data_IF_923754880441
#
_entry.id   IF_923754880441
#
_cell.length_a   1.000
_cell.length_b   1.000
_cell.length_c   1.000
_cell.angle_alpha   90.00
_cell.angle_beta   90.00
_cell.angle_gamma   90.00
#
_symmetry.space_group_name_H-M   'P 1'
#
loop_
_entity.id
_entity.type
_entity.pdbx_description
1 polymer ?
#
# COMPACT_ATOMS: atom_id res chain seq x y z
N UNK A 1 -16.88 4.32 15.21
CA UNK A 1 -16.55 5.51 14.44
C UNK A 1 -16.95 6.26 14.72
N UNK A 2 -15.89 7.93 14.82
CA UNK A 2 -16.87 9.26 15.48
C UNK A 2 -17.81 10.50 14.19
N UNK A 3 -17.35 9.70 13.10
CA UNK A 3 -18.44 10.25 12.20
C UNK A 3 -17.35 10.26 10.98
N UNK A 4 -17.57 10.98 9.83
CA UNK A 4 -17.77 10.45 8.12
C UNK A 4 -16.27 10.44 7.87
N UNK A 5 -15.57 9.77 6.98
CA UNK A 5 -14.20 9.22 6.22
C UNK A 5 -14.26 7.82 6.24
N UNK A 6 -12.70 7.77 5.56
CA UNK A 6 -12.14 6.37 5.45
C UNK A 6 -11.22 6.09 6.42
N UNK A 7 -10.82 4.57 6.93
CA UNK A 7 -10.09 4.62 7.98
C UNK A 7 -8.86 5.36 8.41
N UNK A 8 -8.44 5.83 9.42
CA UNK A 8 -7.60 6.77 9.48
C UNK A 8 -6.27 6.55 9.30
N UNK A 9 -5.76 5.39 9.32
CA UNK A 9 -4.31 4.82 9.61
C UNK A 9 -3.96 4.42 8.08
N UNK A 10 -2.60 4.71 7.40
CA UNK A 10 -2.21 3.93 6.05
C UNK A 10 -2.44 2.55 5.60
N UNK A 11 -3.92 2.58 5.61
CA UNK A 11 -4.85 1.68 5.03
C UNK A 11 -5.18 1.61 3.01
N UNK A 12 -6.03 1.00 2.78
CA UNK A 12 -5.61 0.62 0.92
C UNK A 12 -6.09 2.16 1.03
N UNK A 13 -7.19 2.81 1.54
CA UNK A 13 -7.78 4.20 1.03
C UNK A 13 -6.89 5.26 1.12
N UNK A 14 -6.06 5.64 2.61
CA UNK A 14 -5.34 6.43 2.06
C UNK A 14 -4.11 6.53 1.14
N UNK A 15 -3.42 5.02 1.48
CA UNK A 15 -2.59 4.50 0.29
C UNK A 15 -3.19 4.90 -0.28
N UNK A 16 -3.86 4.48 -1.77
CA UNK A 16 -4.56 4.49 -2.71
C UNK A 16 -4.74 5.95 -3.15
N UNK A 17 -5.12 7.13 -2.37
CA UNK A 17 -5.30 8.32 -2.05
C UNK A 17 -3.54 8.79 -2.27
N UNK A 18 -3.11 8.32 -1.42
CA UNK A 18 -1.26 9.46 -1.46
C UNK A 18 -0.47 8.87 -2.97
N UNK A 19 -1.22 7.57 -3.11
CA UNK A 19 -0.14 7.19 -4.80
C UNK A 19 -1.34 7.74 -5.57
N UNK A 20 -2.49 8.30 -6.10
CA UNK A 20 -3.09 8.71 -6.73
C UNK A 20 -2.37 10.55 -6.61
N UNK A 21 -2.44 10.98 -5.96
CA UNK A 21 -1.51 11.97 -5.57
C UNK A 21 0.09 12.36 -6.13
N UNK A 22 0.83 11.48 -5.90
CA UNK A 22 1.92 11.07 -6.17
C UNK A 22 2.18 11.17 -7.41
N UNK A 23 1.06 10.40 -8.29
CA UNK A 23 1.06 9.59 -9.48
C UNK A 23 0.27 11.23 -10.32
N UNK A 24 -0.22 12.43 -9.55
CA UNK A 24 -0.37 13.80 -10.34
C UNK A 24 -2.27 13.78 -10.72
N UNK A 25 -2.72 12.43 -10.45
CA UNK A 25 -4.14 12.65 -10.52
C UNK A 25 -4.72 13.04 -9.24
N UNK A 26 -4.52 14.03 -8.49
CA UNK A 26 -5.29 14.62 -7.48
C UNK A 26 -4.85 15.82 -7.20
N UNK A 27 -5.42 16.71 -6.86
CA UNK A 27 -4.36 17.98 -6.03
C UNK A 27 -3.83 18.27 -5.31
N UNK A 28 -2.40 18.88 -5.53
CA UNK A 28 -1.55 18.64 -4.23
C UNK A 28 -2.78 18.73 -2.84
N UNK A 29 -2.22 18.14 -1.67
CA UNK A 29 -2.62 17.79 -0.38
C UNK A 29 -3.74 17.05 -0.53
N UNK A 30 -4.92 16.33 -1.42
CA UNK A 30 -6.12 15.86 -1.46
C UNK A 30 -6.21 14.94 -0.65
N UNK A 31 -5.24 14.28 -0.50
CA UNK A 31 -5.31 12.77 -0.05
C UNK A 31 -4.86 13.07 1.57
N UNK A 32 -4.56 14.08 2.06
CA UNK A 32 -4.28 13.74 3.52
C UNK A 32 -4.84 14.89 4.44
N UNK A 33 -5.72 15.94 3.39
CA UNK A 33 -7.00 16.80 4.07
C UNK A 33 -8.17 15.84 4.78
N UNK A 34 -8.49 15.83 5.89
CA UNK A 34 -9.14 15.19 6.84
C UNK A 34 -11.05 15.16 6.22
N UNK A 35 -11.77 14.29 6.06
CA UNK A 35 -13.02 14.25 5.13
C UNK A 35 -14.13 15.32 6.10
N UNK A 36 -13.80 15.62 7.67
CA UNK A 36 -15.02 16.62 8.17
C UNK A 36 -14.03 18.27 7.83
N UNK A 37 -13.06 17.99 7.15
CA UNK A 37 -12.40 19.48 7.16
C UNK A 37 -12.75 20.94 6.14
N UNK A 38 -13.30 21.58 6.74
CA UNK A 38 -14.04 22.92 5.41
C UNK A 38 -13.40 23.06 4.42
N UNK A 39 -12.05 22.85 4.49
CA UNK A 39 -10.91 22.73 2.87
C UNK A 39 -11.34 21.21 2.53
N UNK A 40 -11.70 20.69 2.50
CA UNK A 40 -11.99 19.75 1.52
C UNK A 40 -12.84 19.93 0.29
N UNK A 41 -14.16 20.63 0.73
CA UNK A 41 -15.37 21.36 0.03
C UNK A 41 -14.72 22.39 -1.08
N UNK A 42 -13.59 23.22 -0.61
CA UNK A 42 -13.30 24.12 -1.55
C UNK A 42 -12.42 23.43 -2.31
N UNK A 43 -11.53 22.22 -2.24
CA UNK A 43 -10.87 21.17 -2.53
C UNK A 43 -11.54 20.52 -3.91
N UNK A 44 -12.96 20.59 -3.69
CA UNK A 44 -14.00 19.80 -4.71
C UNK A 44 -14.76 20.44 -5.29
N UNK A 45 -14.15 21.95 -5.20
CA UNK A 45 -14.44 23.37 -6.11
C UNK A 45 -13.28 23.48 -7.00
N UNK A 46 -12.46 23.24 -6.60
CA UNK A 46 -11.00 23.18 -7.41
C UNK A 46 -10.55 22.07 -8.57
N UNK A 47 -11.00 21.38 -7.59
CA UNK A 47 -11.03 19.85 -8.79
C UNK A 47 -11.88 19.56 -10.18
N UNK A 48 -13.09 20.67 -10.01
CA UNK A 48 -13.76 20.86 -10.99
C UNK A 48 -13.05 22.44 -12.09
N UNK A 49 -12.38 23.40 -11.18
CA UNK A 49 -11.51 23.93 -12.38
C UNK A 49 -9.88 23.28 -13.09
N UNK A 50 -10.03 22.24 -12.54
CA UNK A 50 -8.52 21.65 -12.91
C UNK A 50 -9.20 21.09 -14.27
N UNK A 51 -10.19 20.50 -13.88
CA UNK A 51 -10.77 19.40 -15.10
C UNK A 51 -10.96 20.41 -15.95
N UNK A 52 -11.84 21.60 -15.80
CA UNK A 52 -11.62 22.80 -17.05
C UNK A 52 -10.90 23.21 -17.96
N UNK A 53 -9.26 23.31 -17.35
CA UNK A 53 -7.80 23.62 -17.36
C UNK A 53 -7.59 22.70 -18.22
N UNK A 54 -7.84 21.32 -17.59
CA UNK A 54 -7.52 20.28 -18.44
C UNK A 54 -7.80 19.88 -19.79
N UNK A 55 -8.73 20.13 -19.77
CA UNK A 55 -9.88 20.04 -21.20
C UNK A 55 -9.38 21.62 -21.99
N UNK A 56 -9.32 22.70 -21.41
CA UNK A 56 -8.56 23.93 -22.36
C UNK A 56 -7.66 23.64 -22.86
N UNK A 57 -6.30 22.86 -22.16
CA UNK A 57 -5.19 22.47 -22.64
C UNK A 57 -5.20 21.53 -23.34
N UNK A 58 -5.99 20.30 -23.41
CA UNK A 58 -5.89 19.16 -24.26
C UNK A 58 -4.91 18.13 -23.23
N UNK A 59 -5.41 17.90 -22.08
CA UNK A 59 -4.44 16.96 -21.32
C UNK A 59 -4.93 16.07 -20.74
N UNK A 60 -5.04 14.85 -21.40
CA UNK A 60 -5.72 13.65 -20.98
C UNK A 60 -4.92 12.79 -19.97
N UNK A 61 -5.99 11.43 -19.41
CA UNK A 61 -5.41 10.72 -17.86
C UNK A 61 -3.84 10.00 -18.78
N UNK A 62 -3.83 9.39 -19.87
CA UNK A 62 -2.57 8.87 -20.59
C UNK A 62 -1.30 9.93 -20.75
N UNK A 63 -1.92 11.54 -20.38
CA UNK A 63 -0.58 12.11 -20.74
C UNK A 63 -0.20 12.21 -19.03
N UNK A 64 -0.42 12.04 -18.11
CA UNK A 64 -0.45 12.01 -16.75
C UNK A 64 0.26 11.02 -16.10
N UNK A 65 -0.79 9.58 -16.47
CA UNK A 65 -0.42 8.25 -15.93
C UNK A 65 0.27 7.42 -16.76
N UNK A 66 2.05 8.13 -16.72
CA UNK A 66 2.97 7.23 -17.47
C UNK A 66 3.87 6.52 -16.41
N UNK A 67 4.76 5.43 -17.34
CA UNK A 67 5.34 4.63 -16.37
C UNK A 67 6.17 4.92 -15.17
N UNK A 68 6.74 6.67 -15.30
CA UNK A 68 7.16 7.55 -14.43
C UNK A 68 6.15 7.55 -13.10
N UNK A 69 5.27 8.32 -13.36
CA UNK A 69 4.32 8.53 -13.13
C UNK A 69 3.53 7.59 -11.54
N UNK A 70 3.57 6.07 -12.17
CA UNK A 70 3.71 5.12 -11.36
C UNK A 70 4.82 4.72 -11.14
N UNK A 71 5.64 5.00 -11.04
CA UNK A 71 7.10 4.93 -10.66
C UNK A 71 6.68 5.84 -9.25
N UNK A 72 6.06 6.79 -9.25
CA UNK A 72 6.28 7.97 -8.29
C UNK A 72 5.06 7.14 -6.94
N UNK A 73 3.97 6.72 -7.63
CA UNK A 73 2.51 6.14 -6.96
C UNK A 73 3.04 4.93 -5.94
N UNK A 74 4.68 4.41 -6.60
CA UNK A 74 5.37 3.11 -6.05
C UNK A 74 6.22 3.45 -5.05
N UNK A 75 7.00 4.53 -5.56
CA UNK A 75 8.12 5.12 -4.37
C UNK A 75 6.98 5.88 -2.85
N UNK A 76 6.36 6.74 -3.24
CA UNK A 76 5.67 7.15 -1.91
C UNK A 76 4.73 6.07 -1.24
N UNK A 77 4.02 4.83 -1.79
CA UNK A 77 3.22 3.90 -1.27
C UNK A 77 4.49 2.95 -0.29
N UNK A 78 5.97 2.64 -0.81
CA UNK A 78 7.02 2.18 -0.09
C UNK A 78 7.40 3.00 0.83
N UNK A 79 7.29 4.61 0.92
CA UNK A 79 8.04 5.87 2.18
C UNK A 79 6.92 5.53 2.85
N UNK A 80 5.46 5.49 2.50
CA UNK A 80 4.63 5.66 3.66
C UNK A 80 4.19 4.39 4.27
N UNK A 81 4.70 3.25 4.10
CA UNK A 81 4.61 1.89 4.20
C UNK A 81 2.72 1.36 4.00
N UNK A 82 2.62 1.79 2.72
CA UNK A 82 0.96 1.53 2.46
C UNK A 82 0.35 0.07 2.36
N UNK A 83 -0.44 -0.18 1.81
CA UNK A 83 -1.06 -1.16 1.83
C UNK A 83 -0.25 -2.21 0.96
N UNK A 84 -0.42 -3.55 0.56
CA UNK A 84 -0.64 -4.59 0.15
C UNK A 84 -1.32 -4.66 -1.53
N UNK A 85 -2.70 -3.65 -0.95
CA UNK A 85 -3.40 -3.95 -1.66
C UNK A 85 -3.01 -3.00 -3.09
N UNK A 86 -2.24 -2.19 -2.92
CA UNK A 86 -1.47 -1.05 -3.63
C UNK A 86 -1.13 -1.62 -4.87
N UNK A 87 -0.38 -2.92 -5.02
CA UNK A 87 0.48 -3.63 -6.32
C UNK A 87 -0.85 -4.06 -7.16
N UNK A 88 -2.44 -4.36 -6.65
CA UNK A 88 -3.47 -4.80 -7.76
C UNK A 88 -3.96 -3.70 -7.96
N UNK A 89 -4.27 -2.37 -7.23
CA UNK A 89 -4.69 -1.11 -8.16
C UNK A 89 -3.93 -0.38 -9.12
N UNK A 90 -2.37 -0.60 -8.34
CA UNK A 90 -1.71 0.23 -9.41
C UNK A 90 -1.19 -0.64 -10.92
N UNK A 91 -1.51 -2.63 -10.58
CA UNK A 91 -1.33 -2.61 -11.66
C UNK A 91 -2.47 -2.73 -12.70
N UNK A 92 -3.65 -2.54 -11.91
CA UNK A 92 -5.10 -2.63 -12.93
C UNK A 92 -5.12 -1.24 -13.78
N UNK A 93 -4.71 0.15 -12.87
CA UNK A 93 -4.74 1.10 -13.54
C UNK A 93 -3.37 1.62 -15.00
N UNK A 94 -2.61 0.80 -14.57
CA UNK A 94 -1.86 0.93 -15.37
C UNK A 94 -2.28 0.00 -16.69
N UNK A 95 -3.21 -1.04 -16.79
CA UNK A 95 -3.37 -1.47 -17.54
C UNK A 95 -4.54 -0.80 -18.23
N UNK A 96 -5.04 -0.37 -17.72
CA UNK A 96 -6.30 0.45 -18.31
C UNK A 96 -6.06 1.51 -19.05
N UNK A 97 -4.80 2.26 -18.93
CA UNK A 97 -4.29 3.45 -19.54
C UNK A 97 -3.00 2.53 -20.62
N UNK A 98 -2.90 1.30 -20.51
CA UNK A 98 -1.98 0.84 -21.63
C UNK A 98 -0.17 1.07 -20.75
N UNK A 99 0.04 1.03 -19.58
CA UNK A 99 1.10 1.19 -19.03
C UNK A 99 1.38 -0.19 -18.90
N UNK A 100 2.84 -0.56 -19.07
CA UNK A 100 3.31 -2.41 -18.62
C UNK A 100 4.12 -1.53 -17.06
N UNK A 101 3.03 -2.57 -16.62
CA UNK A 101 3.52 -2.30 -14.85
C UNK A 101 3.47 -4.00 -14.15
N UNK A 102 4.74 -4.81 -13.47
CA UNK A 102 4.49 -5.62 -12.65
C UNK A 102 5.19 -5.68 -11.80
N UNK A 103 5.56 -6.74 -10.75
CA UNK A 103 6.03 -6.99 -9.90
C UNK A 103 7.75 -6.52 -9.74
N UNK A 104 8.47 -6.45 -10.97
CA UNK A 104 9.65 -6.25 -10.71
C UNK A 104 9.91 -4.62 -10.97
N UNK A 105 8.94 -4.24 -11.39
CA UNK A 105 8.44 -2.52 -11.06
C UNK A 105 9.38 -2.04 -9.57
N UNK A 106 7.76 -2.88 -8.80
CA UNK A 106 7.65 -2.52 -7.20
C UNK A 106 9.32 -3.12 -6.99
N UNK A 107 9.80 -3.91 -7.18
CA UNK A 107 10.88 -4.70 -6.38
C UNK A 107 12.18 -3.70 -6.51
N UNK A 108 11.78 -3.21 -7.93
CA UNK A 108 13.22 -2.67 -8.10
C UNK A 108 12.90 -1.32 -7.73
N UNK A 109 11.74 -0.53 -7.42
CA UNK A 109 11.73 0.77 -6.94
C UNK A 109 12.00 0.57 -5.41
N UNK A 110 11.24 -0.48 -4.66
CA UNK A 110 11.18 -1.28 -3.31
C UNK A 110 12.74 -1.04 -2.75
N UNK A 111 13.79 -1.34 -3.48
CA UNK A 111 15.19 -1.68 -3.09
C UNK A 111 15.58 -0.68 -3.20
N UNK A 112 15.49 0.84 -3.57
CA UNK A 112 16.26 2.08 -3.62
C UNK A 112 15.01 3.25 -2.68
N UNK A 113 13.54 3.10 -2.24
CA UNK A 113 13.20 4.04 -1.32
C UNK A 113 13.14 3.46 0.22
N UNK A 114 13.38 4.29 1.31
CA UNK A 114 13.53 3.79 2.23
C UNK A 114 11.82 3.92 2.82
N UNK A 115 11.40 3.41 3.79
CA UNK A 115 10.89 3.27 5.01
C UNK A 115 10.64 4.05 5.80
N UNK A 116 9.74 5.95 6.18
CA UNK A 116 9.78 6.72 6.38
C UNK A 116 8.85 7.64 6.93
N UNK A 117 7.83 6.30 7.47
CA UNK A 117 6.22 7.30 7.68
C UNK A 117 6.22 6.33 9.00
N UNK A 118 5.70 6.64 10.31
CA UNK A 118 5.49 6.01 11.75
C UNK A 118 4.08 6.12 11.58
N UNK A 119 3.40 5.23 10.54
CA UNK A 119 1.92 5.29 10.47
C UNK A 119 1.49 4.25 10.80
N UNK A 120 0.25 3.84 11.40
CA UNK A 120 -0.54 2.82 11.39
C UNK A 120 -0.74 2.02 9.96
N UNK A 121 -1.31 0.76 10.03
CA UNK A 121 -0.78 -0.56 11.46
C UNK A 121 0.24 -0.80 12.05
N UNK A 122 1.46 -0.11 11.72
CA UNK A 122 3.01 -1.13 11.85
C UNK A 122 3.76 0.01 12.64
N UNK A 123 2.79 1.35 12.82
CA UNK A 123 3.47 2.40 13.71
C UNK A 123 2.60 3.23 14.67
N UNK A 124 2.55 4.23 15.05
CA UNK A 124 1.98 5.17 16.35
C UNK A 124 0.70 6.10 15.74
N UNK A 125 1.34 6.94 14.49
CA UNK A 125 0.49 7.97 14.01
C UNK A 125 -0.64 7.38 12.98
N UNK A 126 -1.69 8.39 12.67
CA UNK A 126 -2.66 8.20 11.67
C UNK A 126 -2.54 9.20 10.33
N UNK A 127 -3.48 9.46 9.48
CA UNK A 127 -3.16 10.38 8.03
C UNK A 127 -3.63 11.49 8.91
N UNK A 128 -4.11 11.85 9.83
CA UNK A 128 -4.65 12.82 10.22
C UNK A 128 -3.24 13.40 10.85
N UNK A 129 -2.58 13.02 11.86
CA UNK A 129 -1.11 13.61 12.18
C UNK A 129 -0.04 13.64 11.01
N UNK A 130 -0.27 13.25 9.74
CA UNK A 130 0.65 12.97 8.77
C UNK A 130 0.01 14.77 8.12
N UNK A 131 -0.92 15.06 7.81
CA UNK A 131 -1.84 16.08 7.62
C UNK A 131 -1.27 17.24 8.61
N UNK A 132 -1.62 17.25 9.84
CA UNK A 132 -0.59 18.57 10.47
C UNK A 132 0.32 18.58 10.49
N UNK A 133 1.41 18.06 9.51
CA UNK A 133 2.70 18.28 9.67
C UNK A 133 3.41 18.59 8.43
N UNK A 134 2.28 18.61 7.61
CA UNK A 134 2.40 19.25 6.10
C UNK A 134 1.61 18.50 5.00
N UNK A 135 1.24 16.86 5.52
CA UNK A 135 0.77 16.34 4.70
C UNK A 135 1.33 14.87 3.50
N UNK A 136 1.32 14.88 2.50
CA UNK A 136 2.01 14.06 1.59
C UNK A 136 2.56 14.79 0.31
N UNK A 137 2.49 15.84 0.51
CA UNK A 137 3.37 16.95 -0.42
C UNK A 137 4.34 17.13 0.12
N UNK A 138 4.34 17.08 1.60
CA UNK A 138 5.86 17.52 1.94
C UNK A 138 6.92 16.52 2.14
N UNK A 139 5.97 15.34 2.26
CA UNK A 139 6.83 13.90 1.84
C UNK A 139 7.54 13.97 0.67
N UNK A 140 6.17 13.83 -0.23
CA UNK A 140 7.37 14.04 -1.45
C UNK A 140 7.66 14.62 -2.05
N UNK A 141 8.14 16.37 -2.02
CA UNK A 141 9.12 17.47 -1.65
C UNK A 141 10.44 16.92 -1.12
N UNK A 142 10.31 15.77 0.31
CA UNK A 142 11.60 15.36 0.52
C UNK A 142 11.73 14.20 -0.32
N UNK A 143 11.21 13.57 -1.02
CA UNK A 143 11.13 12.49 -1.84
C UNK A 143 12.04 13.09 -3.34
N UNK A 144 11.48 13.93 -3.68
CA UNK A 144 12.18 14.56 -5.00
C UNK A 144 13.19 15.32 -4.63
N UNK A 145 13.61 16.18 -3.70
CA UNK A 145 14.81 16.68 -3.04
C UNK A 145 15.89 15.52 -3.60
N UNK A 146 15.74 14.08 -3.03
CA UNK A 146 16.28 13.23 -2.87
C UNK A 146 16.70 12.56 -4.00
N UNK A 147 15.86 12.90 -4.81
CA UNK A 147 16.28 12.16 -6.39
C UNK A 147 15.26 11.05 -6.50
N UNK A 148 14.55 10.52 -5.75
CA UNK A 148 13.83 9.63 -5.53
C UNK A 148 12.33 9.61 -6.72
N UNK A 149 11.75 10.90 -7.14
CA UNK A 149 10.67 10.94 -7.74
C UNK A 149 10.93 11.92 -8.81
N UNK A 150 9.72 11.29 -10.23
CA UNK A 150 10.30 11.84 -11.37
C UNK A 150 9.75 13.36 -11.55
N UNK A 151 10.61 14.29 -11.16
CA UNK A 151 9.44 15.12 -11.00
C UNK A 151 9.27 16.36 -12.27
N UNK A 152 9.38 15.27 -14.00
CA UNK A 152 9.01 16.21 -15.15
C UNK A 152 7.46 15.44 -15.14
N UNK A 153 7.07 14.68 -14.50
CA UNK A 153 5.61 14.16 -14.39
C UNK A 153 4.80 15.63 -14.80
N UNK A 154 3.79 15.27 -15.66
CA UNK A 154 2.74 16.16 -15.61
C UNK A 154 1.60 15.54 -14.61
N UNK A 155 0.55 16.67 -13.84
CA UNK A 155 -0.60 16.42 -13.29
C UNK A 155 -1.26 17.55 -13.51
N UNK A 156 -2.61 16.94 -13.20
CA UNK A 156 -3.94 17.53 -12.74
C UNK A 156 -3.88 19.18 -12.44
N UNK A 157 -3.22 19.70 -12.17
CA UNK A 157 -2.84 21.32 -12.44
C UNK A 157 -2.45 21.74 -13.31
N UNK A 158 -1.92 21.07 -14.52
CA UNK A 158 -1.26 21.72 -15.88
C UNK A 158 -0.05 21.68 -15.71
N UNK A 159 0.42 21.56 -14.40
CA UNK A 159 2.03 22.13 -14.01
C UNK A 159 2.80 20.44 -14.06
N UNK A 160 4.20 20.29 -13.91
CA UNK A 160 4.65 19.57 -13.47
C UNK A 160 4.85 19.18 -12.04
N UNK A 161 5.11 17.45 -11.55
CA UNK A 161 5.24 17.61 -10.05
C UNK A 161 6.30 18.36 -9.45
N UNK A 162 7.35 18.27 -9.65
CA UNK A 162 8.51 19.38 -9.57
C UNK A 162 7.85 20.80 -9.49
N UNK A 163 7.17 21.18 -10.39
CA UNK A 163 6.64 22.66 -10.26
C UNK A 163 5.70 23.06 -9.26
N UNK A 164 4.69 21.80 -8.81
CA UNK A 164 3.57 21.74 -8.00
C UNK A 164 4.56 21.93 -6.33
N UNK A 165 5.11 20.86 -6.43
CA UNK A 165 6.22 21.00 -5.10
C UNK A 165 7.11 22.04 -4.44
N UNK A 166 7.67 22.49 -5.24
CA UNK A 166 8.17 24.05 -5.65
C UNK A 166 7.34 24.62 -4.78
N UNK A 167 6.12 24.62 -4.46
CA UNK A 167 5.35 25.84 -3.60
C UNK A 167 4.80 25.22 -2.52
N UNK A 168 5.02 24.04 -2.70
CA UNK A 168 4.76 23.25 -1.03
C UNK A 168 5.69 23.72 -0.22
N UNK A 169 5.44 24.03 1.57
CA UNK A 169 6.38 23.93 2.73
C UNK A 169 6.56 22.85 2.73
N UNK A 170 7.44 22.38 3.46
CA UNK A 170 8.24 21.40 4.17
C UNK A 170 7.94 20.69 5.25
N UNK A 171 8.43 19.99 5.60
CA UNK A 171 7.82 18.97 6.61
C UNK A 171 7.74 20.17 7.77
N UNK A 172 7.01 19.90 8.98
CA UNK A 172 7.31 20.86 9.86
C UNK A 172 8.42 20.44 10.98
N UNK A 173 9.26 21.21 11.69
CA UNK A 173 10.35 21.27 12.44
C UNK A 173 10.35 20.43 13.46
N UNK A 174 10.51 19.66 14.08
CA UNK A 174 10.82 18.93 15.29
C UNK A 174 9.24 17.97 15.07
N UNK A 175 8.57 17.33 13.91
CA UNK A 175 7.45 16.60 13.78
C UNK A 175 8.45 14.94 13.59
N UNK A 176 8.05 13.81 14.28
CA UNK A 176 8.49 12.50 14.49
C UNK A 176 7.49 11.63 13.49
N UNK A 177 6.10 11.88 12.85
CA UNK A 177 5.61 11.56 11.56
C UNK A 177 6.27 11.03 10.55
N UNK A 178 7.13 11.54 10.17
CA UNK A 178 8.12 11.13 9.27
C UNK A 178 9.68 11.21 9.47
N UNK A 179 10.37 9.93 9.50
CA UNK A 179 11.58 10.01 9.84
C UNK A 179 12.72 10.93 8.95
N UNK A 180 13.72 11.12 8.83
CA UNK A 180 14.64 11.41 8.25
C UNK A 180 15.17 10.18 7.38
N UNK A 181 15.41 10.82 6.10
CA UNK A 181 16.05 9.76 5.01
C UNK A 181 17.58 9.07 5.39
N UNK A 182 18.48 9.81 6.62
CA UNK A 182 19.52 9.55 7.22
C UNK A 182 18.98 8.52 8.17
N UNK A 183 17.89 8.53 8.92
CA UNK A 183 17.88 7.60 9.87
C UNK A 183 15.97 6.94 9.39
N UNK A 184 15.86 5.96 8.40
CA UNK A 184 14.52 5.59 7.76
C UNK A 184 14.66 4.20 9.09
N UNK A 185 13.00 4.19 9.12
CA UNK A 185 12.44 3.00 9.52
C UNK A 185 12.68 1.94 9.55
N UNK A 186 13.05 1.72 7.93
CA UNK A 186 13.87 0.59 7.13
C UNK A 186 14.44 0.83 5.95
N UNK A 187 15.63 0.58 5.95
CA UNK A 187 16.48 1.45 4.15
C UNK A 187 15.56 1.18 3.23
N UNK A 188 15.09 -0.18 3.01
CA UNK A 188 14.11 -0.51 1.93
C UNK A 188 12.91 -0.49 2.15
N UNK A 189 11.97 -0.42 1.28
CA UNK A 189 10.38 -0.32 1.12
C UNK A 189 9.65 -1.75 1.66
N UNK A 190 8.62 -1.47 2.53
CA UNK A 190 8.73 -2.38 3.66
C UNK A 190 7.35 -3.96 2.41
N UNK A 191 6.95 -3.39 1.70
CA UNK A 191 6.23 -4.44 0.79
C UNK A 191 7.09 -4.99 -0.27
N UNK A 192 7.84 -6.30 0.18
CA UNK A 192 7.85 -7.17 -0.34
C UNK A 192 6.99 -7.63 -1.56
N UNK A 193 8.20 -8.54 -2.53
CA UNK A 193 7.36 -9.39 -3.58
C UNK A 193 8.38 -10.96 -3.48
N UNK A 194 7.44 -11.47 -3.23
CA UNK A 194 8.44 -12.98 -2.76
C UNK A 194 8.00 -14.09 -4.16
N UNK A 195 9.13 -14.56 -4.65
CA UNK A 195 8.56 -15.88 -5.93
C UNK A 195 9.64 -16.87 -5.10
N UNK A 196 8.85 -17.92 -5.92
CA UNK A 196 9.43 -19.15 -5.37
C UNK A 196 8.71 -20.76 -6.16
N UNK A 197 8.77 -21.60 -5.49
CA UNK A 197 7.92 -23.06 -5.82
C UNK A 197 6.68 -22.61 -5.37
N UNK A 198 6.52 -22.02 -4.24
CA UNK A 198 4.88 -21.71 -4.03
C UNK A 198 4.15 -20.93 -4.70
N UNK A 199 4.93 -19.72 -5.16
CA UNK A 199 4.56 -18.63 -5.60
C UNK A 199 5.36 -18.62 -7.14
N UNK A 200 5.31 -19.59 -8.06
CA UNK A 200 6.19 -18.72 -8.98
C UNK A 200 5.56 -17.51 -10.09
N UNK A 201 4.65 -17.14 -10.16
CA UNK A 201 4.23 -16.01 -10.51
C UNK A 201 4.26 -14.70 -9.30
N UNK A 202 4.55 -14.85 -8.09
CA UNK A 202 5.07 -13.80 -7.16
C UNK A 202 3.93 -13.89 -6.10
N UNK A 203 3.88 -13.25 -5.13
CA UNK A 203 3.35 -13.27 -3.91
C UNK A 203 3.58 -11.62 -3.44
N UNK A 204 2.80 -11.09 -2.30
CA UNK A 204 3.58 -10.12 -1.95
C UNK A 204 3.06 -10.15 -0.52
N UNK A 205 4.16 -9.78 0.20
CA UNK A 205 4.39 -9.57 1.59
C UNK A 205 4.70 -8.36 2.38
N UNK A 206 4.09 -7.48 3.86
CA UNK A 206 3.80 -6.15 4.24
C UNK A 206 4.66 -6.88 5.46
N UNK A 207 6.24 -6.20 5.03
CA UNK A 207 7.38 -6.36 6.19
C UNK A 207 7.78 -5.62 7.46
N UNK A 208 7.05 -4.21 7.30
CA UNK A 208 6.99 -2.37 7.30
C UNK A 208 7.51 -2.89 9.10
N UNK A 209 6.59 -3.97 9.88
CA UNK A 209 6.88 -4.39 11.33
C UNK A 209 7.80 -5.88 11.96
N UNK A 210 8.23 -6.01 10.95
CA UNK A 210 9.41 -7.44 11.07
C UNK A 210 10.66 -7.17 11.26
N UNK A 211 11.09 -7.63 12.32
CA UNK A 211 12.80 -7.69 12.26
C UNK A 211 13.36 -9.27 11.84
N UNK A 212 12.24 -9.64 11.69
CA UNK A 212 13.00 -11.38 11.45
C UNK A 212 12.56 -11.29 10.04
N UNK A 213 13.72 -11.95 9.15
CA UNK A 213 13.73 -11.82 7.51
C UNK A 213 13.26 -13.70 7.45
N UNK A 214 12.96 -15.00 8.04
CA UNK A 214 13.15 -16.12 7.70
C UNK A 214 11.74 -16.74 9.03
N UNK A 215 11.19 -17.25 8.31
CA UNK A 215 10.11 -18.17 8.84
C UNK A 215 10.08 -20.02 8.70
N UNK A 216 9.97 -20.49 9.23
CA UNK A 216 9.76 -22.18 8.79
C UNK A 216 9.19 -22.66 10.05
N UNK A 217 8.23 -23.46 9.36
CA UNK A 217 7.05 -24.54 10.09
C UNK A 217 6.24 -25.30 9.68
N UNK A 218 5.44 -26.02 10.33
CA UNK A 218 4.61 -27.17 9.56
C UNK A 218 3.38 -26.06 9.17
N UNK A 219 2.98 -27.02 8.04
CA UNK A 219 1.92 -26.59 7.31
C UNK A 219 0.61 -26.65 7.41
N UNK A 220 -0.35 -25.89 7.98
CA UNK A 220 -1.77 -26.04 8.32
C UNK A 220 -2.55 -25.04 7.26
N UNK A 221 -3.13 -26.28 6.44
CA UNK A 221 -3.68 -26.04 5.38
C UNK A 221 -5.10 -26.26 4.97
N UNK A 222 -5.93 -25.05 4.72
CA UNK A 222 -7.11 -25.17 4.62
C UNK A 222 -7.81 -24.48 3.52
N UNK A 223 -8.60 -25.35 2.58
CA UNK A 223 -9.60 -24.50 1.86
C UNK A 223 -10.69 -23.21 1.41
N UNK A 224 -10.78 -22.87 2.92
CA UNK A 224 -11.93 -21.93 2.98
C UNK A 224 -11.20 -21.00 3.86
N UNK A 225 -11.51 -19.57 4.44
CA UNK A 225 -11.73 -18.71 5.50
C UNK A 225 -12.06 -19.35 6.94
N UNK A 226 -13.15 -20.15 6.75
CA UNK A 226 -14.18 -20.24 7.43
C UNK A 226 -13.71 -21.68 8.26
N UNK A 227 -12.83 -22.81 7.99
CA UNK A 227 -12.23 -23.57 8.12
C UNK A 227 -10.83 -23.75 9.01
N UNK A 228 -10.32 -22.16 8.32
CA UNK A 228 -9.10 -21.62 9.22
C UNK A 228 -9.67 -21.09 10.51
N UNK A 229 -10.47 -20.05 10.49
CA UNK A 229 -10.78 -19.33 11.63
C UNK A 229 -11.26 -20.77 12.45
N UNK A 230 -12.34 -21.47 12.57
CA UNK A 230 -12.77 -22.72 13.05
C UNK A 230 -11.15 -23.36 14.26
N UNK A 231 -10.42 -23.15 12.87
CA UNK A 231 -9.15 -24.38 13.68
C UNK A 231 -8.58 -23.08 14.96
N UNK A 232 -8.40 -22.14 14.46
CA UNK A 232 -7.89 -20.69 15.17
C UNK A 232 -8.57 -20.77 16.47
N UNK A 233 -10.23 -20.63 16.34
CA UNK A 233 -10.70 -20.75 17.23
C UNK A 233 -10.83 -21.62 18.49
N UNK A 234 -10.85 -23.29 17.53
CA UNK A 234 -10.57 -24.22 18.76
C UNK A 234 -9.25 -24.63 19.06
N UNK A 235 -8.29 -23.84 19.26
CA UNK A 235 -7.14 -23.66 19.36
C UNK A 235 -6.01 -24.85 18.74
N UNK A 236 -6.83 -25.33 17.59
CA UNK A 236 -5.47 -26.68 16.96
C UNK A 236 -4.04 -25.62 16.13
N UNK A 237 -4.40 -24.78 16.13
CA UNK A 237 -3.22 -23.74 15.87
C UNK A 237 -2.03 -23.14 16.63
N UNK A 238 -0.75 -23.61 16.71
CA UNK A 238 0.28 -23.51 17.33
C UNK A 238 1.51 -22.51 17.03
N UNK A 239 2.42 -21.72 18.11
CA UNK A 239 3.50 -20.86 17.45
C UNK A 239 4.56 -21.35 16.61
N UNK A 240 4.72 -21.31 16.01
CA UNK A 240 5.40 -21.99 14.72
C UNK A 240 4.75 -22.67 13.72
N UNK A 241 3.54 -22.48 13.43
CA UNK A 241 3.02 -22.67 12.11
C UNK A 241 2.74 -22.00 11.42
N UNK A 242 2.30 -22.53 9.64
CA UNK A 242 2.03 -21.83 8.72
C UNK A 242 0.97 -22.25 8.24
N UNK A 243 0.21 -21.39 8.12
CA UNK A 243 -1.23 -21.57 7.67
C UNK A 243 -1.36 -20.87 6.24
N UNK A 244 -2.30 -21.90 5.55
CA UNK A 244 -2.41 -21.56 4.53
C UNK A 244 -3.84 -21.65 3.65
N UNK A 245 -3.97 -21.22 3.49
CA UNK A 245 -5.47 -20.71 3.13
C UNK A 245 -5.35 -20.68 1.64
N UNK A 246 -6.20 -21.34 1.02
CA UNK A 246 -6.29 -21.84 -0.49
C UNK A 246 -7.90 -21.79 -1.02
N UNK A 247 -7.61 -21.49 -2.51
CA UNK A 247 -9.18 -21.70 -3.06
C UNK A 247 -10.02 -20.11 -2.72
N UNK A 248 -8.72 -19.21 -2.11
CA UNK A 248 -9.79 -17.93 -1.85
C UNK A 248 -8.97 -16.69 -2.82
N UNK A 249 -8.51 -17.08 -4.11
CA UNK A 249 -8.20 -16.43 -4.93
C UNK A 249 -9.54 -15.85 -5.59
N UNK A 250 -8.99 -14.79 -6.89
CA UNK A 250 -10.09 -14.12 -8.07
C UNK A 250 -10.87 -15.61 -8.29
N UNK A 251 -10.56 -16.77 -8.87
CA UNK A 251 -11.74 -17.24 -9.02
C UNK A 251 -12.06 -18.46 -8.04
N UNK A 252 -10.95 -19.22 -7.54
CA UNK A 252 -11.46 -19.77 -6.18
C UNK A 252 -12.21 -19.55 -5.60
N UNK A 253 -12.00 -18.15 -4.73
CA UNK A 253 -13.26 -17.87 -3.76
C UNK A 253 -14.65 -17.63 -3.92
N UNK A 254 -15.31 -16.84 -5.22
CA UNK A 254 -14.42 -16.25 -6.06
C UNK A 254 -14.00 -14.27 -5.80
N UNK A 255 -13.37 -13.41 -6.19
CA UNK A 255 -13.59 -12.39 -6.08
C UNK A 255 -12.65 -12.21 -5.09
N UNK A 256 -11.38 -12.82 -4.75
CA UNK A 256 -10.49 -12.76 -3.64
C UNK A 256 -10.66 -12.14 -2.52
N UNK A 257 -11.33 -12.14 -1.61
CA UNK A 257 -11.59 -12.09 -0.03
C UNK A 257 -10.12 -11.37 0.36
N UNK A 258 -10.72 -10.50 0.89
CA UNK A 258 -9.76 -9.89 1.83
C UNK A 258 -10.40 -10.64 3.70
N UNK A 259 -9.13 -10.62 4.12
CA UNK A 259 -8.87 -12.01 5.36
C UNK A 259 -8.72 -11.04 6.64
N UNK A 260 -9.56 -9.83 7.20
CA UNK A 260 -9.16 -9.03 8.05
C UNK A 260 -9.58 -10.44 10.02
N UNK A 261 -10.69 -11.04 9.73
CA UNK A 261 -10.73 -11.80 10.94
C UNK A 261 -10.07 -12.83 11.39
N UNK A 262 -9.15 -13.24 10.58
CA UNK A 262 -8.57 -14.10 10.80
C UNK A 262 -7.15 -14.07 11.77
N UNK A 263 -6.28 -13.19 11.03
CA UNK A 263 -5.49 -11.79 11.51
C UNK A 263 -5.18 -11.53 12.72
N UNK A 264 -6.48 -10.83 12.88
CA UNK A 264 -7.21 -10.20 14.07
C UNK A 264 -7.15 -11.35 15.47
N UNK A 265 -7.52 -12.69 14.91
CA UNK A 265 -8.12 -13.55 16.16
C UNK A 265 -6.42 -14.53 16.73
N UNK A 266 -5.49 -14.29 15.59
CA UNK A 266 -4.63 -15.09 15.88
C UNK A 266 -3.41 -14.28 16.80
N UNK A 267 -3.75 -12.41 16.49
CA UNK A 267 -3.20 -11.46 17.34
C UNK A 267 -3.91 -11.88 19.10
N UNK A 268 -5.15 -11.94 19.02
CA UNK A 268 -6.03 -12.04 20.32
C UNK A 268 -5.54 -12.85 21.22
N UNK A 269 -5.10 -14.01 20.34
CA UNK A 269 -4.55 -15.29 21.08
C UNK A 269 -3.39 -15.50 21.32
N UNK A 270 -2.60 -14.09 21.03
CA UNK A 270 -1.21 -14.58 21.52
C UNK A 270 0.01 -15.07 20.54
N UNK A 271 -0.83 -15.12 19.11
CA UNK A 271 0.01 -16.15 18.20
C UNK A 271 0.62 -14.74 17.21
N UNK A 272 0.21 -13.33 17.20
CA UNK A 272 0.57 -12.11 16.17
C UNK A 272 2.34 -12.61 16.24
N UNK A 273 2.51 -12.56 15.21
CA UNK A 273 4.11 -12.50 14.78
C UNK A 273 4.97 -14.04 14.71
N UNK A 274 4.36 -14.82 15.36
CA UNK A 274 4.38 -16.54 15.70
C UNK A 274 3.91 -17.21 14.70
N UNK A 275 3.18 -17.08 13.55
CA UNK A 275 2.31 -17.75 12.70
C UNK A 275 2.50 -17.15 11.77
N UNK A 276 2.68 -17.50 10.33
CA UNK A 276 3.02 -17.39 9.51
C UNK A 276 1.62 -17.54 8.58
N UNK A 277 1.63 -16.58 8.04
CA UNK A 277 0.63 -16.73 7.23
C UNK A 277 0.26 -16.34 5.26
N UNK A 278 0.03 -17.47 4.27
CA UNK A 278 -0.16 -17.24 2.87
C UNK A 278 -1.37 -17.73 2.16
N UNK A 279 -1.78 -17.21 1.73
CA UNK A 279 -3.00 -17.67 0.59
C UNK A 279 -3.17 -16.56 -0.70
N UNK A 280 -3.59 -17.22 -1.69
CA UNK A 280 -4.43 -16.64 -3.06
C UNK A 280 -4.98 -15.82 -2.98
N UNK A 281 -5.91 -15.65 -2.07
CA UNK A 281 -7.00 -14.39 -1.20
C UNK A 281 -5.57 -12.99 -0.87
N UNK A 282 -6.10 -12.15 -0.11
CA UNK A 282 -5.91 -11.02 0.38
C UNK A 282 -6.00 -11.53 1.59
N UNK A 283 -4.69 -10.51 2.93
CA UNK A 283 -4.93 -10.29 3.94
C UNK A 283 -4.99 -8.49 3.73
N UNK A 284 -5.61 -8.31 5.38
CA UNK A 284 -6.30 -6.88 5.52
C UNK A 284 -4.67 -6.30 5.88
N UNK A 285 -4.22 -4.71 5.86
CA UNK A 285 -3.19 -4.54 5.93
C UNK A 285 -2.67 -4.01 7.58
N UNK A 286 -3.85 -4.75 8.73
CA UNK A 286 -3.78 -4.36 9.63
C UNK A 286 -2.67 -6.01 10.67
N UNK A 287 -2.20 -6.34 9.78
CA UNK A 287 -1.68 -7.71 10.27
C UNK A 287 -0.25 -7.16 10.60
N UNK A 288 -0.02 -8.21 12.07
CA UNK A 288 1.26 -8.20 12.35
C UNK A 288 1.89 -9.61 11.92
N UNK A 289 3.12 -9.81 11.76
CA UNK A 289 3.80 -11.07 11.29
C UNK A 289 4.14 -11.57 9.92
N UNK A 290 4.39 -12.79 9.38
CA UNK A 290 4.66 -13.29 8.02
C UNK A 290 3.16 -13.29 7.46
N UNK A 291 2.82 -12.05 6.86
CA UNK A 291 1.36 -12.61 6.41
C UNK A 291 1.52 -11.80 4.57
N UNK A 292 1.14 -13.51 4.10
CA UNK A 292 1.87 -13.60 2.19
C UNK A 292 0.54 -13.47 1.91
N UNK A 293 0.14 -12.77 0.77
CA UNK A 293 -1.17 -13.01 0.44
C UNK A 293 -0.50 -12.51 -1.69
N UNK A 294 -1.50 -12.65 -2.32
CA UNK A 294 -1.40 -12.64 -3.51
C UNK A 294 -0.78 -14.01 -4.38
N UNK A 295 -0.76 -15.06 -3.15
CA UNK A 295 -0.21 -16.14 -4.18
C UNK A 295 -0.41 -16.70 -5.54
N UNK A 296 0.47 -16.67 -6.55
CA UNK A 296 0.28 -16.41 -7.82
C UNK A 296 1.14 -17.66 -8.04
N UNK A 297 0.39 -18.85 -9.30
CA UNK A 297 -0.93 -19.13 -9.67
C UNK A 297 -1.92 -18.99 -8.64
N UNK A 298 -3.31 -18.94 -8.70
CA UNK A 298 -4.32 -19.38 -6.88
C UNK A 298 -4.61 -20.89 -7.74
N UNK A 299 -4.79 -21.41 -6.02
CA UNK A 299 -5.07 -23.14 -6.36
C UNK A 299 -6.03 -23.54 -7.25
N UNK A 300 -7.14 -22.27 -7.87
CA UNK A 300 -8.16 -22.35 -8.50
C UNK A 300 -7.90 -23.13 -9.87
N UNK A 301 -6.43 -22.67 -10.55
CA UNK A 301 -6.10 -22.65 -11.75
C UNK A 301 -4.78 -23.73 -11.69
N UNK A 302 -4.46 -24.48 -10.69
CA UNK A 302 -3.68 -25.68 -10.74
C UNK A 302 -2.07 -25.29 -10.13
N UNK A 303 -2.29 -23.63 -9.41
CA UNK A 303 -1.18 -23.32 -8.32
C UNK A 303 -0.72 -24.42 -7.63
N UNK A 304 0.78 -23.82 -7.40
CA UNK A 304 1.59 -24.79 -6.21
C UNK A 304 0.83 -24.85 -4.92
N UNK A 305 0.59 -23.42 -4.77
CA UNK A 305 -0.44 -23.66 -3.35
C UNK A 305 -1.05 -24.44 -3.33
N UNK A 306 -1.78 -25.35 -4.28
CA UNK A 306 -2.80 -26.13 -4.42
C UNK A 306 -2.17 -27.73 -3.95
N UNK A 307 -1.16 -27.47 -3.71
CA UNK A 307 -0.62 -28.97 -3.96
C UNK A 307 0.15 -29.09 -2.40
#
# INVERSE_FOLDING_TARGET
>A
MPGAGACGGMYTANTMASAVEAMGMSLPGSSSTPAIAGAKEDEAKRAGEAVNLLLEKGIYPRDIMTKEAFENAITVVMALGGSTNAFLHLIAMAHAVDVDLDYDDFERVRQNVPHIADLKPSGRYVMQDLNNVGGVPAVMKLLLEAGLLHGDCMTVTGKTLAENLAEVEALHDGQDVIMPLSNPKKKTGPLVVLKGNLAPEGAVAKMSGQSITRFQGPAKVFNNEDKATEAVMNNEIEAGDVLVIRYVGPKGGPGMPEMLSLTAMLVGKGLGGKVALLTDGRFSGGSHGFVIGHVAPEAQVGGRSGY
#
